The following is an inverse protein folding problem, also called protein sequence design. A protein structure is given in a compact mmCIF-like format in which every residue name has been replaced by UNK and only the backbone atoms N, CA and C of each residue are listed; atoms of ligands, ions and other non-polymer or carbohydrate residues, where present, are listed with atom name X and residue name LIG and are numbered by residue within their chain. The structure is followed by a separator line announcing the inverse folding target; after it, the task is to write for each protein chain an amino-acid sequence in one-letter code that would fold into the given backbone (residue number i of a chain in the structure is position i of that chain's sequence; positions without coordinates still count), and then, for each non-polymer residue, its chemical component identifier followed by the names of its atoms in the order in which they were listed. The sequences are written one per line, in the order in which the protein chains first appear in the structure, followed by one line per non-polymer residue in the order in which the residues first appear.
data_IF_506877529441
#
_entry.id   IF_506877529441
#
_cell.length_a   1.000
_cell.length_b   1.000
_cell.length_c   1.000
_cell.angle_alpha   90.00
_cell.angle_beta   90.00
_cell.angle_gamma   90.00
#
_symmetry.space_group_name_H-M   'P 1'
#
loop_
_entity.id
_entity.type
_entity.pdbx_description
1 polymer ?
#
# COMPACT_ATOMS: atom_id res chain seq x y z
N UNK A 1 -31.80 -11.59 -19.59
CA UNK A 1 -31.72 -10.43 -18.26
C UNK A 1 -30.42 -10.17 -18.41
N UNK A 2 -29.96 -9.15 -18.75
CA UNK A 2 -28.63 -8.52 -18.96
C UNK A 2 -28.35 -8.04 -17.75
N UNK A 3 -27.00 -8.60 -17.22
CA UNK A 3 -25.98 -8.01 -16.57
C UNK A 3 -26.03 -6.74 -16.44
N UNK A 4 -26.52 -5.50 -16.29
CA UNK A 4 -26.18 -4.17 -15.77
C UNK A 4 -25.04 -4.20 -15.07
N UNK A 5 -23.84 -3.26 -15.74
CA UNK A 5 -22.43 -3.60 -15.23
C UNK A 5 -23.05 -2.23 -13.81
N UNK A 6 -22.23 -3.44 -13.11
CA UNK A 6 -22.18 -2.41 -11.94
C UNK A 6 -21.16 -0.67 -11.48
N UNK A 7 -21.55 0.02 -12.28
CA UNK A 7 -20.62 1.16 -12.16
C UNK A 7 -21.13 2.30 -11.37
N UNK A 8 -21.35 2.62 -9.96
CA UNK A 8 -21.84 3.32 -9.33
C UNK A 8 -20.61 3.64 -8.87
N UNK A 9 -19.91 4.91 -8.91
CA UNK A 9 -19.00 5.49 -7.68
C UNK A 9 -19.55 5.30 -6.48
N UNK A 10 -18.85 4.52 -6.16
CA UNK A 10 -19.13 4.55 -4.59
C UNK A 10 -18.48 5.90 -3.86
N UNK A 11 -19.23 6.68 -3.18
CA UNK A 11 -19.35 8.17 -2.27
C UNK A 11 -18.55 7.41 -0.80
N UNK A 12 -17.30 7.94 -0.25
CA UNK A 12 -16.85 7.62 1.00
C UNK A 12 -18.46 8.40 1.97
N UNK A 13 -17.85 8.28 3.62
CA UNK A 13 -18.85 8.37 4.11
C UNK A 13 -19.13 10.22 4.54
N UNK A 14 -17.96 10.90 4.16
CA UNK A 14 -17.99 12.64 3.98
C UNK A 14 -18.00 12.94 3.00
N UNK A 15 -18.61 12.02 2.04
CA UNK A 15 -18.99 13.16 0.98
C UNK A 15 -18.17 13.54 -0.49
N UNK A 16 -16.45 12.73 0.06
CA UNK A 16 -15.16 12.27 -0.76
C UNK A 16 -16.17 11.43 -1.78
N UNK A 17 -16.08 11.71 -2.99
CA UNK A 17 -16.31 10.14 -3.85
C UNK A 17 -14.64 9.33 -4.09
N UNK A 18 -14.72 8.15 -4.38
CA UNK A 18 -13.58 7.66 -4.79
C UNK A 18 -13.05 8.25 -5.60
N UNK A 19 -13.65 8.68 -6.92
CA UNK A 19 -13.24 9.90 -7.92
C UNK A 19 -12.23 11.09 -6.88
N UNK A 20 -12.25 11.61 -5.81
CA UNK A 20 -11.57 12.60 -5.39
C UNK A 20 -10.25 12.40 -4.27
N UNK A 21 -10.76 11.12 -3.92
CA UNK A 21 -9.35 10.64 -3.73
C UNK A 21 -8.66 10.16 -4.73
N UNK A 22 -8.73 9.69 -5.81
CA UNK A 22 -7.87 9.27 -6.98
C UNK A 22 -7.10 10.54 -7.44
N UNK A 23 -8.02 11.65 -7.42
CA UNK A 23 -7.81 12.91 -7.55
C UNK A 23 -6.44 13.65 -6.93
N UNK A 24 -6.70 12.88 -5.74
CA UNK A 24 -5.28 13.26 -5.03
C UNK A 24 -4.41 12.39 -4.87
N UNK A 25 -3.96 11.15 -5.03
CA UNK A 25 -3.33 10.74 -5.82
C UNK A 25 -2.90 10.93 -7.27
N UNK A 26 -3.23 11.42 -8.41
CA UNK A 26 -2.97 11.20 -9.62
C UNK A 26 -2.47 12.94 -9.32
N UNK A 27 -3.16 13.81 -8.35
CA UNK A 27 -2.11 15.35 -8.03
C UNK A 27 -1.12 15.43 -7.51
N UNK A 28 -0.86 13.97 -6.66
CA UNK A 28 0.87 14.27 -6.04
C UNK A 28 1.44 12.97 -6.93
N UNK A 29 1.13 12.57 -8.03
CA UNK A 29 1.72 11.41 -9.32
C UNK A 29 2.16 12.86 -10.27
N UNK A 30 1.48 13.74 -10.69
CA UNK A 30 1.01 14.50 -11.65
C UNK A 30 2.25 15.58 -11.36
N UNK A 31 2.20 15.73 -10.37
CA UNK A 31 3.97 16.67 -9.55
C UNK A 31 4.96 16.10 -9.85
N UNK A 32 5.13 14.72 -10.56
CA UNK A 32 6.31 14.13 -10.78
C UNK A 32 6.59 13.66 -12.42
N UNK A 33 5.49 14.14 -12.88
CA UNK A 33 5.86 14.03 -14.52
C UNK A 33 5.95 12.59 -15.68
N UNK A 34 5.51 11.53 -14.77
CA UNK A 34 5.89 9.88 -15.27
C UNK A 34 4.28 9.36 -15.58
N UNK A 35 4.24 9.36 -17.01
CA UNK A 35 3.35 8.06 -18.18
C UNK A 35 3.01 7.08 -17.75
N UNK A 36 2.02 6.47 -17.84
CA UNK A 36 1.98 5.49 -17.88
C UNK A 36 2.52 3.99 -18.39
N UNK A 37 2.98 4.29 -19.75
CA UNK A 37 3.35 3.20 -20.47
C UNK A 37 4.80 3.13 -20.51
N UNK A 38 5.45 4.48 -19.93
CA UNK A 38 7.00 4.67 -19.34
C UNK A 38 6.97 3.55 -18.02
N UNK A 39 6.14 3.45 -17.42
CA UNK A 39 5.99 2.80 -15.80
C UNK A 39 6.50 1.35 -16.29
N UNK A 40 6.06 0.77 -16.90
CA UNK A 40 5.99 -0.63 -16.31
C UNK A 40 7.72 -0.87 -17.08
N UNK A 41 7.70 -0.30 -18.36
CA UNK A 41 9.69 -0.83 -18.87
C UNK A 41 10.48 0.03 -17.72
N UNK A 42 10.24 0.83 -16.63
CA UNK A 42 11.16 1.56 -16.59
C UNK A 42 10.98 0.86 -14.90
N UNK A 43 9.82 0.50 -14.58
CA UNK A 43 9.62 -0.86 -13.50
C UNK A 43 10.63 -1.89 -14.04
N UNK A 44 10.27 -2.63 -14.55
CA UNK A 44 11.61 -3.77 -15.19
C UNK A 44 12.71 -3.77 -14.66
N UNK A 45 13.19 -2.44 -15.54
CA UNK A 45 14.52 -1.44 -15.56
C UNK A 45 15.23 -1.30 -14.21
N UNK A 46 14.60 -0.55 -13.38
CA UNK A 46 14.52 0.19 -11.88
C UNK A 46 14.94 -1.34 -11.14
N UNK A 47 13.95 -2.62 -11.55
CA UNK A 47 13.93 -4.05 -10.39
C UNK A 47 15.35 -4.66 -10.93
N UNK A 48 15.25 -4.27 -11.80
CA UNK A 48 17.28 -5.26 -12.42
C UNK A 48 18.23 -4.53 -12.12
N UNK A 49 18.07 -2.80 -11.92
CA UNK A 49 19.03 -2.05 -11.75
C UNK A 49 19.03 -1.60 -10.35
N UNK A 50 18.32 -1.74 -9.36
CA UNK A 50 18.66 -1.81 -7.99
C UNK A 50 18.60 -3.30 -7.06
N UNK A 51 18.70 -4.23 -7.51
CA UNK A 51 19.37 -5.74 -7.35
C UNK A 51 17.79 -6.28 -7.18
N UNK A 52 16.95 -5.98 -6.92
CA UNK A 52 15.36 -6.92 -6.86
C UNK A 52 15.00 -7.67 -7.86
N UNK A 53 15.79 -8.15 -9.02
CA UNK A 53 16.01 -9.36 -9.24
C UNK A 53 16.93 -10.20 -8.94
N UNK A 54 16.28 -11.23 -7.97
CA UNK A 54 16.95 -12.34 -7.51
C UNK A 54 17.94 -12.12 -6.95
N UNK A 55 18.13 -11.49 -5.82
CA UNK A 55 19.46 -11.97 -5.33
C UNK A 55 19.77 -13.42 -3.84
N UNK A 56 20.02 -13.85 -4.07
CA UNK A 56 20.29 -14.89 -2.68
C UNK A 56 20.49 -14.14 -1.51
N UNK A 57 19.36 -14.50 -0.55
CA UNK A 57 19.57 -14.01 0.84
C UNK A 57 21.09 -13.70 1.52
N UNK A 58 21.35 -13.26 2.25
CA UNK A 58 22.49 -13.22 2.33
C UNK A 58 22.72 -13.15 4.09
N UNK A 59 23.55 -13.37 4.83
CA UNK A 59 23.86 -13.08 6.30
C UNK A 59 23.74 -11.39 6.86
N UNK A 60 24.15 -10.46 6.07
CA UNK A 60 23.33 -8.99 6.07
C UNK A 60 22.48 -8.58 5.61
N UNK A 61 21.48 -9.64 5.16
CA UNK A 61 20.21 -9.76 5.37
C UNK A 61 19.16 -10.36 6.41
N UNK A 62 19.76 -10.77 7.34
CA UNK A 62 19.53 -11.41 8.26
C UNK A 62 19.21 -10.52 9.52
N UNK A 63 20.88 -9.64 9.52
CA UNK A 63 21.00 -8.16 10.31
C UNK A 63 19.99 -7.63 10.25
N UNK A 64 19.76 -7.07 8.89
CA UNK A 64 18.90 -6.04 8.11
C UNK A 64 17.49 -6.56 8.59
N UNK A 65 17.23 -7.41 8.05
CA UNK A 65 15.88 -8.14 9.07
C UNK A 65 15.53 -7.91 10.30
N UNK A 66 16.21 -8.08 11.23
CA UNK A 66 16.44 -8.21 12.63
C UNK A 66 15.88 -6.74 12.93
N UNK A 67 17.17 -5.70 12.70
CA UNK A 67 16.90 -4.50 12.81
C UNK A 67 15.66 -3.90 12.64
N UNK A 68 15.08 -4.10 11.15
CA UNK A 68 13.75 -3.53 10.72
C UNK A 68 12.52 -4.04 11.76
N UNK A 69 12.88 -5.11 12.08
CA UNK A 69 11.96 -6.05 12.82
C UNK A 69 11.93 -4.72 14.71
N UNK A 70 13.12 -4.54 14.79
CA UNK A 70 13.27 -4.39 16.31
C UNK A 70 12.98 -2.97 16.00
N UNK A 71 13.32 -1.95 15.32
CA UNK A 71 12.49 -0.79 15.01
C UNK A 71 11.13 -0.46 14.89
N UNK A 72 10.41 -1.32 14.50
CA UNK A 72 8.68 -1.86 14.64
C UNK A 72 9.03 -2.10 15.79
N UNK A 73 9.11 -2.85 16.50
CA UNK A 73 8.87 -3.05 18.00
C UNK A 73 8.66 -1.69 18.91
N UNK A 74 9.85 -1.00 18.40
CA UNK A 74 10.39 -0.05 19.56
C UNK A 74 9.65 1.31 18.70
N UNK A 75 8.53 1.21 17.68
CA UNK A 75 8.06 2.52 16.89
C UNK A 75 6.51 2.96 18.06
N UNK A 76 6.04 3.41 18.42
CA UNK A 76 5.23 4.23 19.01
C UNK A 76 3.96 3.48 18.13
N UNK A 77 2.60 3.28 19.28
CA UNK A 77 1.73 2.32 18.49
C UNK A 77 0.57 3.21 18.08
N UNK A 78 0.92 4.54 18.33
CA UNK A 78 -0.06 5.48 17.92
C UNK A 78 0.42 5.77 16.78
N UNK A 79 1.61 5.80 16.04
CA UNK A 79 1.84 5.47 14.54
C UNK A 79 0.78 4.60 13.66
N UNK A 80 -0.29 4.69 13.84
CA UNK A 80 -1.47 3.58 13.38
C UNK A 80 -1.23 3.40 11.71
N UNK A 81 -0.94 4.55 10.70
CA UNK A 81 -0.35 4.28 9.28
C UNK A 81 0.98 3.89 9.31
N UNK A 82 2.12 5.01 10.08
CA UNK A 82 3.40 5.69 9.25
C UNK A 82 4.25 4.33 9.85
N UNK A 83 4.46 4.00 11.26
CA UNK A 83 4.92 2.49 11.21
C UNK A 83 4.83 1.17 11.10
N UNK A 84 3.61 1.25 10.60
CA UNK A 84 2.90 -0.22 9.71
C UNK A 84 3.20 -0.20 8.09
N UNK A 85 3.78 0.99 7.70
CA UNK A 85 3.77 1.13 6.31
C UNK A 85 5.16 0.98 6.12
N UNK A 86 5.94 1.98 6.90
CA UNK A 86 7.47 2.21 7.08
C UNK A 86 7.58 0.84 7.03
N UNK A 87 7.67 -0.43 7.87
CA UNK A 87 7.26 -1.54 8.10
C UNK A 87 7.44 -2.23 7.06
N UNK A 88 6.31 -2.08 6.76
CA UNK A 88 6.22 -2.88 5.02
C UNK A 88 6.93 -2.91 3.82
N UNK A 89 6.98 -1.39 3.71
CA UNK A 89 8.32 -0.66 2.65
C UNK A 89 9.81 -1.47 2.81
N UNK A 90 10.28 -1.27 4.06
CA UNK A 90 11.57 -2.01 4.12
C UNK A 90 12.03 -3.46 4.06
N UNK A 91 10.93 -4.33 4.49
CA UNK A 91 10.71 -6.05 4.57
C UNK A 91 10.49 -5.96 2.99
N UNK A 92 9.74 -5.09 1.98
CA UNK A 92 9.68 -5.32 0.68
C UNK A 92 11.22 -5.23 -0.56
N UNK A 93 11.67 -4.00 0.42
CA UNK A 93 13.36 -3.61 0.12
C UNK A 93 14.35 -4.41 0.21
N UNK A 94 14.39 -4.98 1.61
CA UNK A 94 15.07 -6.03 1.75
C UNK A 94 15.06 -7.15 0.91
N UNK A 95 13.95 -7.84 0.58
CA UNK A 95 13.46 -8.91 -0.20
C UNK A 95 14.07 -9.71 0.16
N UNK A 96 13.81 -10.74 1.84
CA UNK A 96 14.90 -11.48 2.39
C UNK A 96 14.56 -13.11 1.56
N UNK A 97 13.83 -13.09 1.04
CA UNK A 97 13.55 -14.50 0.75
C UNK A 97 13.39 -14.75 -1.23
N UNK A 98 13.54 -15.87 -1.78
CA UNK A 98 13.40 -16.30 -2.91
C UNK A 98 12.42 -15.74 -3.44
N UNK A 99 11.22 -16.05 -3.32
CA UNK A 99 9.77 -15.72 -3.57
C UNK A 99 8.87 -15.62 -1.99
N UNK A 100 8.30 -14.34 -2.64
CA UNK A 100 6.87 -14.63 -1.69
C UNK A 100 6.59 -13.03 -0.77
N UNK A 101 8.25 -12.38 -1.15
CA UNK A 101 8.34 -10.99 -0.54
C UNK A 101 6.86 -10.11 -0.15
N UNK A 102 6.48 -9.91 -1.08
CA UNK A 102 5.40 -9.49 -1.86
C UNK A 102 4.35 -9.28 -0.91
N UNK A 103 3.76 -10.97 -0.83
CA UNK A 103 3.04 -11.42 0.20
C UNK A 103 3.03 -11.11 1.36
N UNK A 104 4.25 -11.76 2.01
CA UNK A 104 4.59 -11.73 3.23
C UNK A 104 4.61 -9.96 3.62
N UNK A 105 5.01 -9.18 3.04
CA UNK A 105 4.82 -7.45 3.57
C UNK A 105 3.53 -6.94 3.59
N UNK A 106 2.91 -7.29 2.83
CA UNK A 106 1.37 -7.19 2.91
C UNK A 106 0.51 -7.93 3.82
N UNK A 107 1.12 -9.29 4.20
CA UNK A 107 0.38 -10.32 5.36
C UNK A 107 0.53 -9.05 6.94
N UNK A 108 2.14 -8.74 6.84
CA UNK A 108 3.22 -8.13 8.02
C UNK A 108 2.18 -6.76 7.90
N UNK A 109 2.25 -5.76 7.26
CA UNK A 109 1.32 -4.55 6.74
C UNK A 109 0.23 -4.97 7.97
N UNK A 110 -0.52 -5.77 7.46
CA UNK A 110 -1.97 -6.38 7.93
C UNK A 110 -1.98 -6.57 9.39
N UNK A 111 -1.00 -7.20 9.56
CA UNK A 111 -1.10 -7.70 11.17
C UNK A 111 -0.21 -6.56 11.92
N UNK A 112 0.37 -5.68 11.61
CA UNK A 112 0.69 -4.46 12.27
C UNK A 112 -0.09 -3.45 12.16
N UNK A 113 -0.87 -2.93 11.21
CA UNK A 113 -2.48 -2.25 11.40
C UNK A 113 -3.04 -2.76 12.59
N UNK A 114 -3.09 -3.91 12.48
CA UNK A 114 -4.06 -4.85 13.31
C UNK A 114 -3.90 -4.31 14.85
N UNK A 115 -2.42 -4.48 15.06
CA UNK A 115 -1.65 -4.04 16.30
C UNK A 115 -1.93 -3.00 16.64
N UNK A 116 -2.58 -2.07 15.80
CA UNK A 116 -2.71 -0.19 15.88
C UNK A 116 -3.64 0.00 16.20
N UNK A 117 -4.31 -1.07 16.19
CA UNK A 117 -5.81 -1.24 16.14
C UNK A 117 -6.97 -1.14 15.55
N UNK A 118 -6.83 -1.19 14.45
CA UNK A 118 -7.05 -1.33 13.20
C UNK A 118 -7.35 -2.54 12.96
N UNK A 119 -9.03 -2.91 12.65
CA UNK A 119 -10.06 -4.27 13.13
C UNK A 119 -10.16 -5.05 12.12
N UNK A 120 -9.94 -4.83 10.66
CA UNK A 120 -10.25 -5.50 9.59
C UNK A 120 -8.69 -5.43 9.43
N UNK A 121 -8.47 -6.47 8.05
CA UNK A 121 -7.65 -6.88 6.80
C UNK A 121 -8.00 -5.74 5.98
N UNK A 122 -6.51 -5.21 5.86
CA UNK A 122 -6.34 -3.90 5.01
C UNK A 122 -5.69 -4.62 3.66
N UNK A 123 -6.62 -5.01 2.36
CA UNK A 123 -5.65 -4.86 1.29
C UNK A 123 -5.34 -3.49 0.63
N UNK A 124 -4.25 -3.70 0.81
CA UNK A 124 -3.56 -2.41 -0.24
C UNK A 124 -4.01 -1.98 -1.64
N UNK A 125 -5.04 -1.07 -1.54
CA UNK A 125 -5.69 -1.04 -2.90
C UNK A 125 -6.49 0.76 -2.88
N UNK A 126 -6.17 1.30 -3.93
CA UNK A 126 -6.65 2.72 -4.35
C UNK A 126 -8.07 2.53 -4.43
N UNK A 127 -8.51 1.15 -4.60
CA UNK A 127 -9.49 0.78 -5.68
C UNK A 127 -10.36 1.48 -6.58
N UNK A 128 -9.04 2.06 -7.93
CA UNK A 128 -9.38 2.56 -8.56
C UNK A 128 -9.31 0.46 -9.87
N UNK A 129 -9.81 0.86 -10.52
CA UNK A 129 -9.09 -0.36 -11.75
C UNK A 129 -7.67 -0.30 -12.09
N UNK A 130 -6.97 0.50 -11.64
CA UNK A 130 -5.10 1.09 -12.06
C UNK A 130 -4.77 0.84 -10.64
N UNK A 131 -5.32 -0.08 -9.16
CA UNK A 131 -4.94 -0.28 -8.17
C UNK A 131 -3.87 -0.90 -7.73
N UNK A 132 -3.25 -1.56 -9.05
CA UNK A 132 -2.08 -2.39 -9.16
C UNK A 132 -0.97 -1.51 -9.00
N UNK A 133 -1.30 -0.58 -10.39
CA UNK A 133 -0.20 0.77 -10.57
C UNK A 133 0.20 1.64 -9.62
N UNK A 134 -0.94 2.14 -9.12
CA UNK A 134 -0.57 3.18 -7.55
C UNK A 134 -0.21 2.45 -6.75
N UNK A 135 0.12 1.39 -6.75
CA UNK A 135 0.82 0.73 -4.90
C UNK A 135 1.90 0.24 -6.05
N UNK A 136 2.05 0.12 -7.16
CA UNK A 136 3.86 -0.39 -7.72
C UNK A 136 4.17 1.39 -7.67
N UNK A 137 3.57 2.45 -8.11
CA UNK A 137 3.81 3.66 -7.93
C UNK A 137 4.87 4.41 -6.52
N UNK A 138 3.71 4.24 -5.66
CA UNK A 138 3.66 4.42 -3.95
C UNK A 138 5.14 4.06 -3.31
N UNK A 139 5.58 2.70 -3.76
CA UNK A 139 6.56 2.28 -3.41
C UNK A 139 7.84 2.61 -4.00
N UNK A 140 8.04 3.06 -5.72
CA UNK A 140 8.99 3.94 -6.26
C UNK A 140 9.10 4.88 -5.49
N UNK A 141 8.06 5.71 -4.97
CA UNK A 141 7.93 7.33 -4.82
C UNK A 141 8.83 6.95 -3.04
N UNK A 142 8.37 6.25 -2.71
CA UNK A 142 9.15 5.46 -1.07
C UNK A 142 10.54 5.37 -1.61
N UNK A 143 11.24 4.92 -2.43
CA UNK A 143 12.31 4.72 -2.76
C UNK A 143 13.37 6.20 -2.88
N UNK A 144 12.94 6.96 -3.43
CA UNK A 144 12.87 8.41 -3.70
C UNK A 144 12.93 9.36 -2.25
N UNK A 145 12.62 8.68 -1.36
CA UNK A 145 12.46 9.81 0.22
C UNK A 145 10.95 10.16 0.09
N UNK A 146 10.01 9.95 -0.79
CA UNK A 146 8.55 9.96 -0.82
C UNK A 146 7.66 9.06 0.16
N UNK A 147 8.09 8.86 1.15
CA UNK A 147 7.19 7.36 1.74
C UNK A 147 5.56 7.65 2.30
N UNK A 148 5.37 9.70 1.91
CA UNK A 148 4.17 9.76 2.03
C UNK A 148 3.31 9.26 1.81
N UNK A 149 3.81 9.22 0.00
CA UNK A 149 2.56 8.85 -1.00
C UNK A 149 1.89 7.40 -0.67
N UNK A 150 3.20 6.68 0.13
CA UNK A 150 2.71 5.38 0.44
C UNK A 150 2.22 5.11 2.01
N UNK A 151 2.15 5.88 2.51
CA UNK A 151 1.47 6.46 3.72
C UNK A 151 -0.26 6.49 3.41
N UNK A 152 -0.03 7.36 2.59
CA UNK A 152 -1.90 8.15 2.03
C UNK A 152 -2.61 6.75 1.07
N UNK A 153 -1.65 6.28 0.48
CA UNK A 153 -2.17 4.27 -0.07
C UNK A 153 -2.55 3.32 1.11
N UNK A 154 -2.02 3.60 1.90
CA UNK A 154 -2.22 2.67 3.29
C UNK A 154 -3.88 3.03 3.78
N UNK A 155 -3.50 4.57 4.56
CA UNK A 155 -4.90 5.49 4.99
C UNK A 155 -5.83 4.79 4.29
N UNK A 156 -5.93 5.55 3.08
CA UNK A 156 -7.05 5.05 2.13
C UNK A 156 -7.48 3.93 2.14
N UNK A 157 -6.75 2.66 1.89
CA UNK A 157 -6.85 1.50 2.36
C UNK A 157 -8.02 1.50 3.77
N UNK A 158 -7.25 1.69 4.63
CA UNK A 158 -8.10 1.56 6.03
C UNK A 158 -9.19 2.48 5.79
N UNK A 159 -9.77 3.44 5.76
CA UNK A 159 -11.02 4.67 5.22
C UNK A 159 -11.51 3.65 5.07
N UNK A 160 -11.19 3.43 3.35
CA UNK A 160 -11.80 2.03 2.61
C UNK A 160 -13.02 1.09 2.76
N UNK A 161 -12.04 0.45 3.96
CA UNK A 161 -12.34 -0.72 4.19
C UNK A 161 -13.29 -0.37 5.77
N UNK A 162 -12.96 0.42 6.66
CA UNK A 162 -13.81 1.47 7.49
C UNK A 162 -15.82 1.50 7.47
N UNK A 163 -14.75 2.15 6.24
CA UNK A 163 -16.22 3.14 5.39
C UNK A 163 -17.41 1.75 4.64
N UNK A 164 -16.65 1.00 3.96
CA UNK A 164 -17.58 -0.28 3.35
C UNK A 164 -18.06 -1.19 4.14
N UNK A 165 -17.23 -1.37 5.36
CA UNK A 165 -17.98 -2.28 6.62
C UNK A 165 -19.24 -1.36 7.48
N UNK A 166 -19.48 -0.16 7.74
CA UNK A 166 -20.04 0.70 8.61
C UNK A 166 -20.82 0.65 7.91
N UNK A 167 -21.43 1.08 5.75
CA UNK A 167 -22.20 1.27 5.51
C UNK A 167 -22.96 0.06 4.89
N UNK A 168 -22.48 -1.37 4.62
CA UNK A 168 -22.85 -2.57 5.06
C UNK A 168 -23.49 -2.93 6.35
N UNK A 169 -22.99 -2.52 7.50
CA UNK A 169 -23.73 -2.42 8.93
C UNK A 169 -25.26 -1.69 8.73
N UNK A 170 -24.96 -0.80 8.26
CA UNK A 170 -25.98 0.07 7.86
C UNK A 170 -27.19 -0.39 7.50
N UNK A 171 -27.26 -0.89 6.12
CA UNK A 171 -27.73 -1.63 5.34
C UNK A 171 -28.99 -3.01 6.06
N UNK A 172 -27.70 -3.67 6.59
CA UNK A 172 -28.14 -4.85 7.29
C UNK A 172 -29.39 -4.41 8.41
N UNK A 173 -29.27 -3.43 9.12
CA UNK A 173 -30.40 -2.87 10.28
C UNK A 173 -30.94 -1.89 10.04
N UNK A 174 -30.89 -1.50 9.20
CA UNK A 174 -32.10 -0.56 8.44
C UNK A 174 -33.69 -1.23 7.80
#
# INVERSE_FOLDING_TARGET
MILESYNSEQTLPDGASQNDTYKMLEMIAESSNISDGEEIRWFAGVLEAHGILMKDATYEDAESLRHIIDTYNNSSKDEVVVAPTLFCYEILTLHPFENGNGRLARLLLTWALRQAGVPFPIPLSSGHRKSRSHYMRAILRARIGALQEFNTLTLLSVLRVVANYTEKYRILHS
#
